data_IF_577352113953
#
_entry.id   IF_577352113953
#
_cell.length_a   1.000
_cell.length_b   1.000
_cell.length_c   1.000
_cell.angle_alpha   90.00
_cell.angle_beta   90.00
_cell.angle_gamma   90.00
#
_symmetry.space_group_name_H-M   'P 1'
#
loop_
_entity.id
_entity.type
_entity.pdbx_description
1 polymer ?
#
# COMPACT_ATOMS: atom_id res chain seq x y z
N UNK A 1 -15.96 -17.43 7.44
CA UNK A 1 -15.95 -16.10 8.18
C UNK A 1 -14.79 -15.27 8.46
N UNK A 2 -14.41 -14.69 7.45
CA UNK A 2 -13.50 -13.04 7.69
C UNK A 2 -12.88 -12.28 6.46
N UNK A 3 -14.10 -11.89 5.55
CA UNK A 3 -14.10 -11.07 4.80
C UNK A 3 -14.28 -10.01 5.01
N UNK A 4 -12.67 -9.90 5.84
CA UNK A 4 -12.22 -8.31 6.15
C UNK A 4 -12.16 -7.56 5.09
N UNK A 5 -13.21 -6.81 4.45
CA UNK A 5 -13.18 -5.98 3.51
C UNK A 5 -12.42 -5.97 2.45
N UNK A 6 -12.33 -6.49 1.83
CA UNK A 6 -10.97 -7.16 0.97
C UNK A 6 -10.61 -5.24 0.43
N UNK A 7 -11.50 -4.13 -0.08
CA UNK A 7 -11.76 -3.15 -0.20
C UNK A 7 -10.51 -2.18 0.38
N UNK A 8 -10.73 -2.81 1.83
CA UNK A 8 -10.15 -1.22 2.95
C UNK A 8 -8.33 -1.51 2.84
N UNK A 9 -7.93 -2.53 2.64
CA UNK A 9 -6.36 -2.62 1.85
C UNK A 9 -6.42 -2.44 0.72
N UNK A 10 -6.95 -3.32 0.08
CA UNK A 10 -6.53 -2.74 -1.01
C UNK A 10 -7.03 -1.60 -1.70
N UNK A 11 -7.81 -0.55 -1.64
CA UNK A 11 -7.67 0.68 -1.85
C UNK A 11 -6.90 1.62 -1.04
N UNK A 12 -6.27 1.21 0.20
CA UNK A 12 -5.45 2.07 0.56
C UNK A 12 -4.17 1.56 -0.12
N UNK A 13 -4.06 0.40 -0.61
CA UNK A 13 -2.62 0.26 -1.48
C UNK A 13 -2.57 0.75 -2.99
N UNK A 14 -4.00 0.93 -3.29
CA UNK A 14 -4.12 1.87 -4.53
C UNK A 14 -3.48 3.48 -4.33
N UNK A 15 -4.05 3.77 -3.23
CA UNK A 15 -4.21 4.77 -2.63
C UNK A 15 -2.53 5.39 -2.51
N UNK A 16 -1.76 4.67 -2.06
CA UNK A 16 -0.22 4.80 -1.61
C UNK A 16 0.41 5.07 -2.95
N UNK A 17 0.47 4.20 -3.92
CA UNK A 17 0.87 3.80 -4.83
C UNK A 17 0.68 5.33 -5.71
N UNK A 18 -0.72 5.85 -5.67
CA UNK A 18 -0.93 6.89 -6.39
C UNK A 18 -0.13 8.23 -6.04
N UNK A 19 -0.26 8.18 -4.46
CA UNK A 19 0.60 8.87 -3.61
C UNK A 19 1.81 9.16 -4.39
N UNK A 20 2.63 7.67 -4.07
CA UNK A 20 4.31 7.98 -4.63
C UNK A 20 4.26 7.84 -5.85
N UNK A 21 3.85 7.83 -6.89
CA UNK A 21 3.53 7.56 -8.63
C UNK A 21 3.61 9.35 -8.66
N UNK A 22 2.81 10.08 -7.70
CA UNK A 22 2.69 11.54 -7.86
C UNK A 22 3.66 12.37 -7.21
N UNK A 23 4.61 11.82 -6.67
CA UNK A 23 5.83 12.41 -5.66
C UNK A 23 5.14 12.54 -4.36
N UNK A 24 4.12 12.28 -3.92
CA UNK A 24 4.19 12.71 -2.39
C UNK A 24 4.16 11.34 -1.66
N UNK A 25 5.59 11.27 -1.57
CA UNK A 25 6.10 9.72 -0.66
C UNK A 25 5.57 9.64 0.69
N UNK A 26 5.55 11.25 1.20
CA UNK A 26 5.45 11.11 2.91
C UNK A 26 3.81 11.21 2.87
N UNK A 27 3.05 11.52 2.11
CA UNK A 27 1.32 11.26 1.90
C UNK A 27 1.17 9.41 2.13
N UNK A 28 1.83 9.15 1.12
CA UNK A 28 2.02 7.74 1.32
C UNK A 28 2.18 6.93 2.12
N UNK A 29 3.58 7.00 2.48
CA UNK A 29 3.67 6.63 3.83
C UNK A 29 3.02 6.74 5.18
N UNK A 30 2.34 8.03 5.31
CA UNK A 30 0.89 8.48 6.23
C UNK A 30 -0.10 7.37 6.37
N UNK A 31 -0.57 7.24 4.65
CA UNK A 31 -1.62 6.37 4.46
C UNK A 31 -1.48 4.93 5.16
N UNK A 32 0.09 4.60 4.90
CA UNK A 32 -0.05 3.46 5.27
C UNK A 32 -0.18 3.00 6.59
N UNK A 33 0.26 3.85 7.44
CA UNK A 33 0.17 4.01 9.46
C UNK A 33 -0.98 3.74 9.49
N UNK A 34 -1.94 5.17 9.12
CA UNK A 34 -3.48 4.85 9.20
C UNK A 34 -3.87 3.42 9.18
N UNK A 35 -3.80 3.27 8.07
CA UNK A 35 -4.22 1.75 7.30
C UNK A 35 -3.94 0.81 8.74
N UNK A 36 -2.68 0.67 8.89
CA UNK A 36 -2.14 -0.53 10.03
C UNK A 36 -2.78 -0.26 11.12
N UNK A 37 -3.18 1.12 11.47
CA UNK A 37 -3.54 1.87 12.99
C UNK A 37 -5.21 1.09 13.36
N UNK A 38 -6.03 1.55 11.92
CA UNK A 38 -6.84 1.05 11.74
C UNK A 38 -7.36 -0.03 11.83
N UNK A 39 -6.89 -1.36 11.05
CA UNK A 39 -6.69 -2.43 11.28
C UNK A 39 -6.15 -3.34 12.44
N UNK A 40 -5.48 -3.06 12.79
CA UNK A 40 -4.83 -2.86 14.52
C UNK A 40 -6.14 -2.67 15.78
N UNK A 41 -6.51 -1.58 15.72
CA UNK A 41 -7.57 -1.10 16.64
C UNK A 41 -8.69 -1.39 16.41
N UNK A 42 -9.51 -1.86 15.33
CA UNK A 42 -10.81 -1.90 14.85
C UNK A 42 -11.02 -3.93 14.37
N UNK A 43 -9.37 -4.07 14.07
CA UNK A 43 -9.98 -5.83 13.53
C UNK A 43 -9.31 -6.81 14.44
N UNK A 44 -8.11 -5.96 14.79
CA UNK A 44 -7.36 -6.38 15.69
C UNK A 44 -6.09 -7.55 14.96
N UNK A 45 -5.95 -7.27 13.62
CA UNK A 45 -5.06 -7.90 12.67
C UNK A 45 -4.01 -6.89 11.94
N UNK A 46 -2.77 -7.31 11.73
CA UNK A 46 -1.62 -6.76 11.07
C UNK A 46 -2.03 -6.72 9.49
N UNK A 47 -1.23 -5.47 9.15
CA UNK A 47 -1.86 -5.50 7.93
C UNK A 47 -1.15 -6.63 6.43
N UNK A 48 -1.76 -6.90 5.00
CA UNK A 48 -1.20 -7.74 4.73
C UNK A 48 0.04 -8.06 3.92
N UNK A 49 0.95 -8.72 3.58
CA UNK A 49 2.53 -9.11 3.42
C UNK A 49 2.59 -7.81 1.95
N UNK A 50 1.77 -7.60 0.91
CA UNK A 50 1.94 -7.09 0.03
C UNK A 50 1.68 -5.08 0.40
N UNK A 51 0.31 -5.16 1.28
CA UNK A 51 0.51 -3.54 2.08
C UNK A 51 1.59 -3.14 2.66
N UNK A 52 2.45 -4.06 3.42
CA UNK A 52 3.78 -4.21 3.76
C UNK A 52 5.29 -4.14 2.90
N UNK A 53 5.01 -4.89 1.95
CA UNK A 53 6.36 -4.53 0.65
C UNK A 53 5.98 -3.14 0.00
N UNK A 54 4.94 -2.68 -0.49
CA UNK A 54 4.73 -1.61 -0.62
C UNK A 54 4.96 -0.40 -0.09
N UNK A 55 4.90 -0.27 1.33
CA UNK A 55 5.33 0.49 2.23
C UNK A 55 7.07 0.89 2.53
N UNK A 56 7.70 -0.31 2.28
CA UNK A 56 8.88 -0.56 2.54
C UNK A 56 9.84 0.09 0.98
N UNK A 57 9.03 -0.40 0.15
CA UNK A 57 9.38 0.21 -1.44
C UNK A 57 9.14 1.43 -1.71
N UNK A 58 7.86 2.03 -1.14
CA UNK A 58 7.86 3.43 -1.24
C UNK A 58 8.77 4.39 -0.22
N UNK A 59 9.00 3.38 0.88
CA UNK A 59 10.43 4.36 1.85
C UNK A 59 11.70 3.82 1.47
N UNK A 60 12.38 3.25 0.27
CA UNK A 60 13.41 3.01 -0.16
C UNK A 60 13.75 4.05 -1.73
N UNK A 61 12.05 4.78 -2.04
CA UNK A 61 12.13 5.04 -3.36
C UNK A 61 12.44 4.58 -4.74
N UNK A 62 11.48 3.52 -4.32
CA UNK A 62 11.53 2.17 -5.42
C UNK A 62 10.22 2.47 -6.31
N UNK A 63 8.86 3.44 -6.12
CA UNK A 63 8.10 3.78 -6.41
C UNK A 63 8.05 5.70 -6.33
N UNK A 64 8.07 6.01 -7.64
CA UNK A 64 8.32 7.27 -8.03
C UNK A 64 8.73 7.63 -9.33
N UNK A 65 7.98 8.96 -9.93
CA UNK A 65 8.26 9.08 -11.55
C UNK A 65 9.97 9.07 -11.94
N UNK A 66 10.82 8.82 -10.77
CA UNK A 66 12.38 8.72 -11.55
C UNK A 66 12.93 7.43 -11.35
N UNK A 67 12.25 6.61 -11.06
CA UNK A 67 12.76 5.08 -10.90
C UNK A 67 12.56 4.09 -12.05
N UNK A 68 13.35 4.02 -13.01
CA UNK A 68 12.79 2.73 -14.21
C UNK A 68 12.65 1.58 -13.60
N UNK A 69 11.51 0.87 -12.87
CA UNK A 69 11.69 -0.27 -12.02
C UNK A 69 10.18 -0.21 -11.48
N UNK A 70 8.88 -0.13 -12.69
CA UNK A 70 7.61 -0.54 -12.72
C UNK A 70 8.27 -1.82 -13.33
N UNK A 71 8.87 -3.02 -13.07
CA UNK A 71 9.24 -3.71 -13.68
C UNK A 71 9.07 -5.55 -12.76
N UNK A 72 9.22 -4.87 -11.36
CA UNK A 72 9.21 -5.85 -10.10
C UNK A 72 7.82 -5.84 -9.37
N UNK A 73 6.57 -5.78 -10.08
CA UNK A 73 5.23 -6.27 -9.31
C UNK A 73 5.30 -7.46 -9.65
N UNK A 74 5.19 -8.64 -8.84
CA UNK A 74 4.78 -9.87 -9.39
C UNK A 74 3.31 -10.02 -9.59
N UNK A 75 2.67 -10.01 -10.70
CA UNK A 75 1.09 -10.34 -11.48
C UNK A 75 0.24 -10.97 -10.70
N UNK A 76 -0.06 -10.14 -9.47
CA UNK A 76 -1.72 -10.78 -9.30
C UNK A 76 -2.42 -9.71 -8.72
N UNK A 77 -3.26 -9.27 -9.63
CA UNK A 77 -4.58 -8.53 -9.37
C UNK A 77 -4.71 -6.64 -8.81
N UNK A 78 -4.81 -6.10 -9.95
CA UNK A 78 -5.31 -4.85 -9.61
C UNK A 78 -6.54 -4.63 -10.21
N UNK A 79 -7.56 -4.97 -9.10
CA UNK A 79 -9.14 -5.35 -9.03
C UNK A 79 -9.40 -3.83 -10.05
N UNK A 80 -10.52 -4.41 -10.58
CA UNK A 80 -10.62 -3.26 -11.62
C UNK A 80 -12.23 -2.25 -10.82
#
# INVERSE_FOLDING_TARGET
LLALDPLREDGCRQLMLLLALSGQRSVALSQYEKCRDTLLNQLGVEPTQETVDLYERIKVGQVGRGTGELRLWPEHHVPV
#
